data_IF_622844721789
#
_entry.id   IF_622844721789
#
_cell.length_a   1.000
_cell.length_b   1.000
_cell.length_c   1.000
_cell.angle_alpha   90.00
_cell.angle_beta   90.00
_cell.angle_gamma   90.00
#
_symmetry.space_group_name_H-M   'P 1'
#
loop_
_entity.id
_entity.type
_entity.pdbx_description
1 polymer ?
#
# COMPACT_ATOMS: atom_id res chain seq x y z
N UNK A 1 -12.00 7.55 -24.47
CA UNK A 1 -13.71 7.53 -23.62
C UNK A 1 -14.30 5.88 -23.89
N UNK A 2 -13.82 5.17 -24.97
CA UNK A 2 -14.04 3.76 -25.99
C UNK A 2 -14.16 2.43 -25.39
N UNK A 3 -13.35 2.20 -24.29
CA UNK A 3 -12.86 0.92 -23.75
C UNK A 3 -13.70 0.22 -22.67
N UNK A 4 -14.26 1.17 -21.45
CA UNK A 4 -15.26 0.37 -20.72
C UNK A 4 -16.65 0.50 -21.03
N UNK A 5 -17.37 0.56 -22.74
CA UNK A 5 -18.66 1.11 -23.08
C UNK A 5 -19.26 -0.07 -23.61
N UNK A 6 -18.01 -0.18 -24.50
CA UNK A 6 -18.49 -1.41 -25.24
C UNK A 6 -18.29 -3.22 -24.58
N UNK A 7 -18.19 -3.42 -23.53
CA UNK A 7 -18.33 -4.46 -23.39
C UNK A 7 -19.78 -4.80 -21.98
N UNK A 8 -20.90 -3.24 -22.50
CA UNK A 8 -21.82 -4.05 -21.68
C UNK A 8 -23.06 -4.55 -22.35
N UNK A 9 -23.08 -4.71 -24.03
CA UNK A 9 -23.77 -5.35 -24.77
C UNK A 9 -23.94 -6.59 -24.93
N UNK A 10 -23.09 -7.43 -24.36
CA UNK A 10 -23.47 -8.74 -25.19
C UNK A 10 -23.13 -9.83 -24.54
N UNK A 11 -22.15 -9.83 -22.97
CA UNK A 11 -21.72 -10.64 -22.28
C UNK A 11 -22.19 -11.30 -20.97
N UNK A 12 -23.13 -10.02 -20.54
CA UNK A 12 -24.35 -10.38 -19.12
C UNK A 12 -24.19 -11.45 -18.93
N UNK A 13 -24.28 -12.71 -19.49
CA UNK A 13 -24.72 -13.82 -20.10
C UNK A 13 -23.76 -14.93 -19.78
N UNK A 14 -22.01 -14.20 -20.03
CA UNK A 14 -20.76 -14.99 -20.02
C UNK A 14 -20.20 -14.76 -18.81
N UNK A 15 -20.61 -14.67 -17.50
CA UNK A 15 -20.20 -14.76 -16.20
C UNK A 15 -19.27 -15.72 -15.67
N UNK A 16 -18.67 -16.51 -16.68
CA UNK A 16 -18.33 -17.47 -15.72
C UNK A 16 -16.15 -17.85 -16.40
N UNK A 17 -15.84 -16.86 -17.06
CA UNK A 17 -13.83 -16.89 -17.34
C UNK A 17 -13.40 -16.39 -16.02
N UNK A 18 -12.87 -16.91 -15.12
CA UNK A 18 -12.25 -16.68 -13.99
C UNK A 18 -10.56 -16.14 -14.63
N UNK A 19 -10.17 -16.30 -15.68
CA UNK A 19 -9.08 -15.96 -16.74
C UNK A 19 -9.42 -14.38 -16.79
N UNK A 20 -10.73 -14.12 -17.25
CA UNK A 20 -10.74 -13.14 -18.12
C UNK A 20 -10.41 -11.88 -16.50
N UNK A 21 -10.98 -12.19 -15.62
CA UNK A 21 -11.24 -11.40 -14.58
C UNK A 21 -9.59 -11.40 -13.65
N UNK A 22 -8.94 -12.26 -13.75
CA UNK A 22 -7.28 -12.31 -13.42
C UNK A 22 -6.56 -12.05 -14.51
N UNK A 23 -6.75 -11.89 -15.95
CA UNK A 23 -5.62 -10.64 -16.34
C UNK A 23 -6.35 -9.49 -16.83
N UNK A 24 -7.72 -9.18 -15.97
CA UNK A 24 -7.83 -7.85 -15.77
C UNK A 24 -7.33 -7.35 -14.33
N UNK A 25 -7.18 -7.90 -13.70
CA UNK A 25 -6.44 -7.93 -12.02
C UNK A 25 -5.29 -7.10 -12.55
N UNK A 26 -4.11 -8.55 -13.03
CA UNK A 26 -3.00 -8.13 -14.02
C UNK A 26 -2.92 -6.33 -14.59
N UNK A 27 -3.83 -6.46 -15.20
CA UNK A 27 -4.08 -5.37 -15.76
C UNK A 27 -4.09 -4.10 -15.08
N UNK A 28 -4.76 -3.68 -13.72
CA UNK A 28 -4.71 -2.75 -13.04
C UNK A 28 -3.59 -3.21 -12.51
N UNK A 29 -2.71 -3.96 -11.41
CA UNK A 29 -1.41 -3.77 -10.88
C UNK A 29 -0.62 -3.33 -11.86
N UNK A 30 -0.25 -3.46 -12.71
CA UNK A 30 0.12 -2.77 -13.88
C UNK A 30 0.44 -1.24 -14.01
N UNK A 31 -1.09 -0.62 -14.41
CA UNK A 31 -1.96 0.17 -14.39
C UNK A 31 -0.98 1.46 -13.02
N UNK A 32 -1.62 0.83 -12.24
CA UNK A 32 -0.89 1.46 -10.48
C UNK A 32 0.41 1.55 -10.73
N UNK A 33 0.89 0.02 -11.24
CA UNK A 33 2.84 0.55 -10.84
C UNK A 33 3.28 1.68 -12.14
N UNK A 34 2.48 1.64 -13.38
CA UNK A 34 3.21 2.90 -14.07
C UNK A 34 2.68 4.15 -13.56
N UNK A 35 1.72 4.17 -13.11
CA UNK A 35 0.81 5.71 -12.84
C UNK A 35 -0.15 5.96 -13.72
N UNK A 36 -0.68 4.99 -14.33
CA UNK A 36 -1.44 5.10 -15.81
C UNK A 36 -2.80 5.27 -15.13
N UNK A 37 -3.47 6.26 -15.41
CA UNK A 37 -4.57 6.02 -15.55
C UNK A 37 -5.67 5.56 -13.62
N UNK A 38 -4.14 6.12 -12.69
CA UNK A 38 -4.82 5.74 -11.51
C UNK A 38 -6.52 5.93 -11.14
N UNK A 39 -7.15 7.05 -11.14
CA UNK A 39 -8.45 6.81 -10.84
C UNK A 39 -9.51 6.25 -11.76
N UNK A 40 -9.47 5.60 -13.08
CA UNK A 40 -9.59 5.10 -13.65
C UNK A 40 -10.00 2.98 -12.89
N UNK A 41 -8.15 3.08 -12.68
CA UNK A 41 -8.22 1.86 -12.00
C UNK A 41 -8.66 1.84 -10.58
N UNK A 42 -9.19 2.67 -9.97
CA UNK A 42 -10.05 2.78 -8.26
C UNK A 42 -11.39 2.18 -8.92
N UNK A 43 -12.22 2.74 -10.32
CA UNK A 43 -13.34 2.49 -10.57
C UNK A 43 -13.35 0.84 -11.08
N UNK A 44 -12.47 0.34 -11.51
CA UNK A 44 -12.32 -0.75 -12.17
C UNK A 44 -12.32 -1.65 -11.16
N UNK A 45 -11.37 -1.49 -9.85
CA UNK A 45 -11.55 -2.33 -9.35
C UNK A 45 -12.82 -2.46 -8.53
N UNK A 46 -13.63 -1.46 -8.63
CA UNK A 46 -14.67 -1.49 -7.31
C UNK A 46 -15.64 -2.63 -8.45
N UNK A 47 -15.83 -2.18 -10.17
CA UNK A 47 -16.15 -3.14 -10.50
C UNK A 47 -15.49 -4.58 -10.39
N UNK A 48 -14.73 -5.19 -10.69
CA UNK A 48 -14.21 -6.20 -10.17
C UNK A 48 -14.53 -7.08 -9.36
N UNK A 49 -14.44 -6.49 -8.02
CA UNK A 49 -15.24 -6.67 -7.00
C UNK A 49 -16.37 -7.32 -6.79
N UNK A 50 -17.02 -6.85 -7.65
CA UNK A 50 -19.11 -6.81 -7.87
C UNK A 50 -19.01 -8.53 -8.62
N UNK A 51 -18.02 -8.45 -9.99
CA UNK A 51 -17.56 -9.63 -10.87
C UNK A 51 -17.23 -11.00 -10.37
N UNK A 52 -16.40 -10.30 -9.05
CA UNK A 52 -15.74 -11.72 -8.38
C UNK A 52 -16.74 -12.16 -6.99
N UNK A 53 -17.61 -11.15 -6.81
CA UNK A 53 -19.07 -11.72 -6.30
C UNK A 53 -19.87 -12.41 -6.89
N UNK A 54 -20.24 -12.26 -8.19
CA UNK A 54 -21.33 -12.83 -9.00
C UNK A 54 -20.47 -13.94 -9.44
N UNK A 55 -19.13 -14.33 -9.78
CA UNK A 55 -18.37 -15.67 -10.20
C UNK A 55 -18.85 -16.62 -9.66
N UNK A 56 -19.20 -17.83 -10.14
CA UNK A 56 -19.72 -19.55 -9.38
C UNK A 56 -18.11 -20.03 -9.63
N UNK A 57 -18.41 -21.00 -8.85
CA UNK A 57 -17.59 -21.76 -8.58
C UNK A 57 -18.33 -23.48 -9.23
N UNK A 58 -17.02 -23.86 -10.06
CA UNK A 58 -17.22 -24.81 -11.12
C UNK A 58 -16.53 -26.03 -10.38
N UNK A 59 -15.00 -26.04 -10.35
CA UNK A 59 -14.05 -26.85 -9.90
C UNK A 59 -13.61 -26.70 -8.24
N UNK A 60 -12.91 -27.77 -7.92
CA UNK A 60 -12.09 -27.52 -6.47
C UNK A 60 -10.80 -26.47 -6.87
N UNK A 61 -10.61 -26.90 -8.17
CA UNK A 61 -9.53 -25.58 -8.40
C UNK A 61 -10.07 -24.17 -8.72
N UNK A 62 -11.36 -23.91 -9.62
CA UNK A 62 -11.73 -22.65 -9.78
C UNK A 62 -12.03 -21.99 -8.03
N UNK A 63 -12.52 -22.78 -7.19
CA UNK A 63 -12.63 -22.54 -5.68
C UNK A 63 -11.68 -21.54 -5.17
N UNK A 64 -10.45 -22.20 -5.41
CA UNK A 64 -8.70 -21.53 -4.58
C UNK A 64 -8.56 -20.43 -5.37
N UNK A 65 -9.08 -20.90 -7.15
CA UNK A 65 -8.33 -19.56 -7.55
C UNK A 65 -9.19 -18.48 -7.80
N UNK A 66 -10.42 -18.17 -7.19
CA UNK A 66 -11.31 -17.41 -7.27
C UNK A 66 -10.93 -16.92 -5.58
N UNK A 67 -10.93 -17.73 -4.40
CA UNK A 67 -10.28 -17.25 -2.86
C UNK A 67 -8.76 -16.18 -3.12
N UNK A 68 -7.83 -16.93 -4.18
CA UNK A 68 -7.07 -16.27 -4.53
C UNK A 68 -7.09 -14.85 -5.07
N UNK A 69 -7.99 -14.55 -6.20
CA UNK A 69 -8.15 -13.52 -6.91
C UNK A 69 -9.22 -12.62 -6.06
N UNK A 70 -9.70 -13.14 -5.46
CA UNK A 70 -10.55 -12.23 -4.21
C UNK A 70 -9.84 -11.68 -3.16
N UNK A 71 -9.11 -12.26 -2.60
CA UNK A 71 -7.37 -11.46 -1.68
C UNK A 71 -7.10 -10.45 -2.33
N UNK A 72 -6.58 -10.71 -3.34
CA UNK A 72 -6.03 -9.61 -4.30
C UNK A 72 -6.57 -8.48 -4.85
N UNK A 73 -7.93 -8.48 -5.15
CA UNK A 73 -9.11 -7.54 -5.20
C UNK A 73 -9.30 -6.77 -3.94
N UNK A 74 -9.13 -7.33 -2.63
CA UNK A 74 -9.33 -6.90 -1.55
C UNK A 74 -8.41 -6.07 -1.10
N UNK A 75 -7.05 -6.38 -1.60
CA UNK A 75 -5.91 -6.19 -0.86
C UNK A 75 -5.95 -4.84 -2.04
N UNK A 76 -6.06 -4.86 -3.45
CA UNK A 76 -6.26 -3.56 -4.38
C UNK A 76 -6.86 -2.15 -3.88
N UNK A 77 -8.08 -2.54 -3.68
CA UNK A 77 -9.07 -2.19 -3.07
C UNK A 77 -8.59 -1.20 -1.97
N UNK A 78 -8.35 -1.80 -0.44
CA UNK A 78 -7.81 -1.42 0.27
C UNK A 78 -6.55 -0.51 0.49
N UNK A 79 -5.49 -0.67 -0.25
CA UNK A 79 -4.52 -0.39 -1.11
C UNK A 79 -4.79 1.18 -1.63
N UNK A 80 -5.93 1.05 -2.36
CA UNK A 80 -6.24 2.51 -2.99
C UNK A 80 -7.30 3.14 -2.17
N UNK A 81 -7.97 2.70 -1.41
CA UNK A 81 -8.66 3.15 -0.38
C UNK A 81 -8.30 4.26 0.86
N UNK A 82 -6.62 3.63 1.00
CA UNK A 82 -6.22 3.91 1.88
C UNK A 82 -4.94 5.04 1.52
N UNK A 83 -4.61 4.88 0.36
CA UNK A 83 -3.56 6.33 -0.65
C UNK A 83 -4.72 7.55 -0.82
N UNK A 84 -6.08 7.24 -1.39
CA UNK A 84 -6.72 8.42 -1.50
C UNK A 84 -7.79 9.07 -0.31
N UNK A 85 -7.30 8.44 0.62
CA UNK A 85 -8.94 8.01 1.91
C UNK A 85 -10.04 8.02 1.81
N UNK A 86 -10.41 7.31 0.97
CA UNK A 86 -12.09 7.02 0.34
C UNK A 86 -12.15 5.92 1.07
N UNK A 87 -13.67 5.25 0.96
CA UNK A 87 -14.19 4.42 1.51
C UNK A 87 -14.07 3.41 0.91
N UNK A 88 -13.54 2.20 1.33
CA UNK A 88 -13.56 1.01 0.58
C UNK A 88 -14.47 0.43 0.05
N UNK A 89 -14.06 -0.17 -1.86
CA UNK A 89 -15.16 -0.93 -2.16
C UNK A 89 -16.01 -2.04 -1.78
N UNK A 90 -14.70 -2.70 -0.63
CA UNK A 90 -15.06 -3.89 0.21
C UNK A 90 -15.57 -3.68 1.18
N UNK A 91 -16.88 -3.80 1.32
CA UNK A 91 -17.51 -3.73 2.69
C UNK A 91 -17.01 -4.54 4.01
N UNK A 92 -17.67 -4.37 5.48
CA UNK A 92 -16.59 -5.32 6.48
C UNK A 92 -17.51 -6.98 6.38
N UNK A 93 -18.66 -7.32 5.93
CA UNK A 93 -19.13 -8.76 5.68
C UNK A 93 -18.73 -9.44 4.61
N UNK A 94 -18.38 -8.50 3.38
CA UNK A 94 -17.93 -9.16 2.16
C UNK A 94 -16.60 -9.75 1.65
N UNK A 95 -15.24 -9.30 3.13
CA UNK A 95 -13.93 -9.88 2.79
C UNK A 95 -14.08 -11.38 3.55
N UNK A 96 -14.73 -11.35 4.71
CA UNK A 96 -14.31 -12.83 5.97
C UNK A 96 -15.39 -14.10 4.59
N UNK A 97 -14.39 -14.13 3.00
CA UNK A 97 -14.46 -15.09 2.81
C UNK A 97 -13.71 -16.28 3.41
N UNK A 98 -14.26 -17.29 3.12
CA UNK A 98 -12.55 -18.83 3.86
C UNK A 98 -11.76 -18.13 3.19
N UNK A 99 -10.49 -18.09 4.12
CA UNK A 99 -9.06 -17.67 3.97
C UNK A 99 -8.71 -18.24 2.62
N UNK A 100 -7.65 -17.45 2.28
CA UNK A 100 -6.89 -18.11 1.20
C UNK A 100 -5.97 -19.61 2.08
N UNK A 101 -5.84 -20.50 1.70
CA UNK A 101 -4.83 -21.52 1.90
C UNK A 101 -3.60 -21.44 1.92
N UNK A 102 -2.71 -21.89 2.84
CA UNK A 102 -1.34 -21.56 2.62
C UNK A 102 -0.47 -22.82 1.86
N UNK A 103 -0.98 -23.10 0.51
CA UNK A 103 -0.47 -23.89 -0.01
C UNK A 103 0.30 -23.56 -1.17
N UNK A 104 1.33 -24.62 -1.74
CA UNK A 104 1.64 -24.37 -3.24
C UNK A 104 1.65 -24.14 -3.86
N UNK A 105 1.87 -23.62 -5.56
CA UNK A 105 1.00 -23.37 -6.82
C UNK A 105 1.35 -24.61 -7.27
N UNK A 106 2.33 -25.25 -7.50
CA UNK A 106 2.52 -26.63 -7.61
C UNK A 106 1.50 -28.38 -7.20
N UNK A 107 0.90 -27.56 -5.82
CA UNK A 107 -0.05 -28.53 -5.45
C UNK A 107 -1.60 -28.13 -5.67
N UNK A 108 -1.50 -27.62 -6.35
CA UNK A 108 -2.85 -26.70 -6.83
C UNK A 108 -3.24 -27.42 -8.31
N UNK A 109 -3.90 -28.63 -8.67
CA UNK A 109 -4.29 -29.41 -10.16
C UNK A 109 -5.29 -28.79 -10.44
N UNK A 110 -5.81 -28.58 -11.70
CA UNK A 110 -7.06 -27.97 -12.20
C UNK A 110 -7.59 -29.62 -12.39
N UNK A 111 -7.90 -30.85 -12.37
CA UNK A 111 -8.28 -32.33 -12.30
C UNK A 111 -8.72 -32.10 -10.72
N UNK A 112 -7.51 -31.26 -9.46
CA UNK A 112 -7.53 -32.03 -7.86
C UNK A 112 -9.75 -31.89 -7.81
N UNK A 113 -10.13 -33.25 -7.22
CA UNK A 113 -11.22 -33.38 -6.44
C UNK A 113 -11.24 -32.69 -4.78
N UNK A 114 -9.98 -32.71 -4.58
CA UNK A 114 -9.76 -32.12 -3.10
C UNK A 114 -8.34 -31.13 -2.81
N UNK A 115 -8.33 -30.48 -2.56
CA UNK A 115 -7.23 -29.77 -1.97
C UNK A 115 -6.51 -29.86 -1.00
N UNK A 116 -5.40 -30.00 -0.98
CA UNK A 116 -4.04 -30.21 0.44
C UNK A 116 -4.60 -29.96 1.73
N UNK A 117 -4.50 -29.94 2.84
CA UNK A 117 -4.61 -29.19 3.40
C UNK A 117 -3.59 -27.93 3.92
N UNK A 118 -3.87 -26.32 4.46
CA UNK A 118 -2.80 -25.53 4.37
C UNK A 118 -1.48 -26.24 4.98
N UNK A 119 -0.82 -25.75 4.56
CA UNK A 119 0.76 -25.75 5.78
C UNK A 119 0.59 -24.61 6.92
N UNK A 120 0.98 -24.64 7.69
CA UNK A 120 1.48 -23.82 8.67
C UNK A 120 2.07 -22.69 8.88
N UNK A 121 1.86 -21.77 9.21
CA UNK A 121 2.05 -20.21 8.84
C UNK A 121 3.40 -20.07 8.52
N UNK A 122 4.51 -20.79 9.67
CA UNK A 122 5.91 -21.45 9.46
C UNK A 122 6.42 -21.53 8.40
N UNK A 123 5.82 -22.46 7.59
CA UNK A 123 6.13 -23.06 6.39
C UNK A 123 5.84 -22.15 5.29
N UNK A 124 6.84 -21.28 4.65
CA UNK A 124 7.19 -20.08 3.63
C UNK A 124 6.11 -21.26 1.93
N UNK A 125 5.50 -20.81 1.66
CA UNK A 125 4.94 -21.30 0.25
C UNK A 125 4.98 -20.11 -0.14
N UNK A 126 4.31 -20.69 -2.12
CA UNK A 126 4.42 -19.85 -3.29
C UNK A 126 3.45 -18.82 -2.74
N UNK A 127 2.85 -18.45 -1.73
CA UNK A 127 1.52 -17.60 -1.62
C UNK A 127 1.57 -16.82 -0.16
N UNK A 128 2.86 -16.33 0.57
CA UNK A 128 2.48 -15.96 1.82
C UNK A 128 2.19 -14.84 2.10
N UNK A 129 3.00 -14.23 1.48
CA UNK A 129 2.33 -12.25 1.43
C UNK A 129 0.95 -12.02 1.98
N UNK A 130 0.08 -13.12 0.96
CA UNK A 130 -1.24 -12.87 0.50
C UNK A 130 -2.16 -13.35 1.65
N UNK A 131 -1.69 -14.74 2.07
CA UNK A 131 -1.87 -15.23 3.56
C UNK A 131 -1.95 -14.65 4.50
N UNK A 132 -0.98 -13.78 4.76
CA UNK A 132 -0.54 -12.89 5.99
C UNK A 132 -1.73 -11.90 5.53
N UNK A 133 -1.30 -11.04 4.60
CA UNK A 133 -2.29 -9.52 4.08
C UNK A 133 -4.06 -10.48 4.54
N UNK A 134 -4.44 -11.50 4.03
CA UNK A 134 -5.47 -11.83 4.22
C UNK A 134 -5.78 -11.77 5.52
N UNK A 135 -5.24 -11.85 6.87
CA UNK A 135 -5.86 -12.28 8.25
C UNK A 135 -5.85 -10.48 8.81
N UNK A 136 -5.53 -9.04 8.10
CA UNK A 136 -5.32 -8.05 8.81
C UNK A 136 -6.54 -6.89 7.81
N UNK A 137 -7.46 -7.79 7.02
CA UNK A 137 -8.45 -6.78 6.04
C UNK A 137 -9.19 -5.68 7.64
N UNK A 138 -10.02 -6.57 8.81
CA UNK A 138 -10.62 -6.26 9.30
C UNK A 138 -10.07 -4.81 9.87
N UNK A 139 -8.66 -4.75 10.65
CA UNK A 139 -8.09 -3.76 10.93
C UNK A 139 -7.76 -2.67 9.86
N UNK A 140 -7.15 -2.91 8.91
CA UNK A 140 -7.04 -1.67 7.19
C UNK A 140 -8.31 -0.94 7.17
N UNK A 141 -9.62 -2.13 6.81
CA UNK A 141 -10.94 -1.30 6.59
C UNK A 141 -11.36 -0.37 7.68
N UNK A 142 -11.05 -0.83 9.12
CA UNK A 142 -11.46 0.11 10.07
C UNK A 142 -10.30 1.34 9.83
N UNK A 143 -9.19 1.44 9.66
CA UNK A 143 -8.58 2.40 9.23
C UNK A 143 -8.81 3.39 8.05
N UNK A 144 -9.65 2.70 7.16
CA UNK A 144 -10.14 3.39 6.02
C UNK A 144 -11.55 4.47 6.21
N UNK A 145 -11.64 4.04 7.53
CA UNK A 145 -13.34 3.65 8.13
C UNK A 145 -12.49 5.77 8.87
N UNK A 146 -11.48 5.33 9.70
CA UNK A 146 -11.43 6.51 10.58
C UNK A 146 -10.95 7.85 9.81
N UNK A 147 -10.03 7.03 8.91
CA UNK A 147 -9.41 8.37 7.63
C UNK A 147 -11.24 9.10 7.15
N UNK A 148 -11.84 7.90 6.67
CA UNK A 148 -13.00 9.05 5.99
C UNK A 148 -13.82 9.52 7.01
N UNK A 149 -14.02 9.50 8.15
CA UNK A 149 -15.20 9.56 9.10
C UNK A 149 -13.79 11.02 9.75
N UNK A 150 -12.82 11.42 9.89
CA UNK A 150 -12.38 12.15 10.26
C UNK A 150 -12.60 13.86 9.62
N UNK A 151 -13.58 13.60 8.46
CA UNK A 151 -14.22 14.52 8.23
C UNK A 151 -15.80 14.83 8.78
N UNK A 152 -15.68 14.16 9.67
CA UNK A 152 -17.05 13.96 10.59
C UNK A 152 -16.79 14.04 12.60
N UNK A 153 -15.25 14.54 12.42
CA UNK A 153 -15.29 14.36 13.77
C UNK A 153 -15.34 12.97 14.83
N UNK A 154 -13.93 12.23 14.64
CA UNK A 154 -13.60 11.15 14.85
C UNK A 154 -12.77 11.27 16.50
N UNK A 155 -13.20 9.88 17.02
CA UNK A 155 -12.48 10.24 18.60
C UNK A 155 -10.61 10.09 18.50
N UNK A 156 -10.12 10.47 19.33
CA UNK A 156 -9.02 10.26 19.53
C UNK A 156 -8.85 8.63 20.05
N UNK A 157 -9.38 8.40 20.84
CA UNK A 157 -9.02 7.00 21.15
C UNK A 157 -9.25 6.13 20.67
N UNK A 158 -10.28 5.82 19.98
CA UNK A 158 -10.28 5.60 18.49
C UNK A 158 -8.80 5.08 17.98
N UNK A 159 -8.38 6.13 17.83
CA UNK A 159 -7.14 5.93 16.78
C UNK A 159 -6.34 5.84 17.67
N UNK A 160 -5.95 5.77 18.96
CA UNK A 160 -4.82 5.23 19.55
C UNK A 160 -5.28 3.59 19.42
N UNK A 161 -6.22 3.41 19.73
CA UNK A 161 -6.68 1.81 19.66
C UNK A 161 -6.62 0.99 18.69
N UNK A 162 -6.63 1.43 17.41
CA UNK A 162 -6.17 0.86 16.00
C UNK A 162 -5.26 0.91 16.19
N UNK A 163 -3.82 2.14 16.36
CA UNK A 163 -2.59 2.26 16.26
C UNK A 163 -1.86 1.11 16.76
N UNK A 164 -2.44 0.89 18.10
CA UNK A 164 -1.98 -0.54 18.78
C UNK A 164 -2.17 -1.55 18.71
N UNK A 165 -3.56 -1.86 18.08
CA UNK A 165 -3.67 -3.40 17.43
C UNK A 165 -3.21 -3.36 15.81
N UNK A 166 -2.75 -2.63 15.38
CA UNK A 166 -2.13 -2.67 14.04
C UNK A 166 -0.35 -2.94 14.40
N UNK A 167 0.08 -2.53 14.96
CA UNK A 167 0.97 -2.47 15.26
C UNK A 167 1.33 -4.18 15.90
N UNK A 168 0.20 -4.53 17.02
CA UNK A 168 1.04 -5.61 17.80
C UNK A 168 0.37 -6.80 16.22
N UNK A 169 -0.36 -6.74 15.22
CA UNK A 169 -0.60 -7.06 14.09
C UNK A 169 0.83 -7.38 13.81
N UNK A 170 1.46 -6.50 13.18
CA UNK A 170 2.76 -6.27 12.10
C UNK A 170 3.58 -7.17 13.19
N UNK A 171 3.52 -7.20 14.35
CA UNK A 171 4.99 -7.95 15.32
C UNK A 171 4.62 -9.29 15.69
N UNK A 172 3.56 -9.69 15.69
CA UNK A 172 3.30 -11.03 15.41
C UNK A 172 3.09 -11.56 14.08
N UNK A 173 2.90 -10.82 12.91
CA UNK A 173 3.05 -11.16 11.32
C UNK A 173 4.40 -11.29 11.29
N UNK A 174 5.11 -10.83 11.54
CA UNK A 174 6.88 -10.95 11.69
C UNK A 174 7.13 -11.77 11.91
N UNK A 175 7.15 -12.26 12.87
CA UNK A 175 7.13 -13.42 13.76
C UNK A 175 6.77 -14.99 13.28
N UNK A 176 5.74 -15.04 11.93
CA UNK A 176 5.55 -16.94 11.71
C UNK A 176 6.84 -16.80 10.73
N UNK A 177 7.83 -16.24 10.03
CA UNK A 177 8.31 -16.89 8.97
C UNK A 177 9.81 -16.40 9.95
N UNK A 178 10.81 -17.46 9.68
CA UNK A 178 12.16 -17.21 9.82
C UNK A 178 13.07 -16.11 9.33
N UNK A 179 13.74 -15.43 10.07
CA UNK A 179 14.56 -13.73 9.42
C UNK A 179 15.25 -14.03 8.02
N UNK A 180 15.76 -15.17 8.31
CA UNK A 180 16.92 -15.23 7.09
C UNK A 180 16.21 -15.00 5.50
N UNK A 181 15.16 -15.94 5.33
CA UNK A 181 14.72 -15.91 4.49
C UNK A 181 13.96 -15.20 3.55
N UNK A 182 13.09 -14.30 4.41
CA UNK A 182 12.09 -13.85 4.50
C UNK A 182 12.17 -11.80 4.41
N UNK A 183 13.14 -11.38 3.58
CA UNK A 183 13.72 -10.25 3.94
C UNK A 183 12.50 -9.40 3.08
N UNK A 184 12.16 -9.36 1.91
CA UNK A 184 11.03 -8.99 1.01
C UNK A 184 9.96 -8.80 1.58
N UNK A 185 9.71 -10.15 2.10
CA UNK A 185 8.26 -10.55 2.61
C UNK A 185 7.71 -9.71 3.46
N UNK A 186 8.63 -9.26 4.56
CA UNK A 186 8.96 -8.49 5.63
C UNK A 186 8.65 -7.02 5.33
N UNK A 187 9.70 -6.76 3.96
CA UNK A 187 9.21 -5.27 3.75
C UNK A 187 7.86 -5.25 3.22
N UNK A 188 7.18 -6.21 2.83
CA UNK A 188 5.98 -5.96 1.90
C UNK A 188 5.19 -5.99 3.44
N UNK A 189 5.25 -6.67 4.20
CA UNK A 189 4.07 -6.42 5.16
C UNK A 189 4.19 -5.16 6.07
N UNK A 190 5.53 -4.95 5.92
CA UNK A 190 5.92 -3.39 7.00
C UNK A 190 5.34 -2.33 5.96
N UNK A 191 5.26 -2.26 5.22
CA UNK A 191 4.65 -1.44 3.83
C UNK A 191 3.26 -1.23 3.80
N UNK A 192 2.12 -2.41 3.67
CA UNK A 192 1.22 -2.43 4.17
C UNK A 192 0.66 -2.19 5.44
N UNK A 193 1.00 -2.86 6.30
CA UNK A 193 0.66 -2.46 7.74
C UNK A 193 0.80 -0.52 8.03
N UNK A 194 2.27 -0.54 7.96
CA UNK A 194 2.60 0.47 8.16
C UNK A 194 2.08 1.76 7.34
N UNK A 195 1.41 1.60 5.83
CA UNK A 195 0.53 2.19 5.31
C UNK A 195 -0.67 2.78 5.77
N UNK A 196 -1.08 1.97 6.63
CA UNK A 196 -2.74 2.11 7.46
C UNK A 196 -2.77 2.94 8.61
N UNK A 197 -1.42 2.53 9.60
CA UNK A 197 -1.16 3.27 10.86
C UNK A 197 -0.59 4.86 10.63
N UNK A 198 0.21 4.91 9.02
CA UNK A 198 0.60 5.89 8.91
C UNK A 198 -1.09 6.97 8.43
N UNK A 199 -1.92 6.16 7.59
CA UNK A 199 -2.77 6.74 7.27
C UNK A 199 -3.82 7.66 8.19
N UNK A 200 -3.78 6.79 9.21
CA UNK A 200 -4.94 7.55 10.08
C UNK A 200 -4.41 8.34 10.97
N UNK A 201 -3.12 8.92 11.23
CA UNK A 201 -2.43 9.41 12.14
C UNK A 201 -1.73 11.09 11.04
N UNK A 202 -2.29 10.57 9.43
CA UNK A 202 -1.87 12.30 9.10
C UNK A 202 -2.19 13.21 9.35
N UNK A 203 -3.97 12.86 9.26
CA UNK A 203 -4.85 13.83 9.92
C UNK A 203 -4.61 14.58 11.35
N UNK A 204 -4.29 13.82 11.99
CA UNK A 204 -4.26 14.21 13.34
C UNK A 204 -3.06 15.57 13.62
N UNK A 205 -1.96 14.46 12.82
CA UNK A 205 -0.61 15.32 12.82
C UNK A 205 -0.25 16.52 12.07
N UNK A 206 -1.55 16.93 11.19
CA UNK A 206 -1.81 18.29 10.49
C UNK A 206 -2.23 19.38 11.24
N UNK A 207 -3.21 19.02 12.55
CA UNK A 207 -3.97 19.67 13.70
C UNK A 207 -2.86 19.99 14.25
N UNK A 208 -1.90 19.55 14.34
CA UNK A 208 -0.68 19.44 16.01
C UNK A 208 -0.16 20.95 16.13
N UNK A 209 -0.52 21.75 15.04
CA UNK A 209 -0.19 23.24 15.53
C UNK A 209 -0.86 24.00 16.82
N UNK A 210 -1.86 23.06 16.98
CA UNK A 210 -3.24 23.59 18.04
C UNK A 210 -3.57 22.93 19.18
N UNK A 211 -3.06 21.67 19.38
CA UNK A 211 -3.33 21.17 20.65
C UNK A 211 -1.85 19.86 20.58
N UNK A 212 -2.26 19.36 22.64
CA UNK A 212 -0.85 18.71 22.59
C UNK A 212 -0.92 17.28 22.21
N UNK A 213 -2.51 16.64 22.35
CA UNK A 213 -2.79 15.32 21.51
C UNK A 213 -1.87 15.16 20.46
N UNK A 214 -1.87 16.35 19.62
CA UNK A 214 -0.96 15.70 18.33
C UNK A 214 0.61 15.76 18.30
N UNK A 215 0.91 15.64 19.59
CA UNK A 215 2.37 15.08 19.81
C UNK A 215 3.09 13.75 19.55
N UNK A 216 1.91 12.69 19.82
CA UNK A 216 2.31 11.01 19.72
C UNK A 216 1.65 11.34 18.61
N UNK A 217 0.80 11.56 17.95
CA UNK A 217 0.32 11.39 16.38
C UNK A 217 2.04 11.96 15.34
N UNK A 218 2.63 12.81 15.78
CA UNK A 218 3.64 13.31 14.96
C UNK A 218 4.73 12.57 15.29
N UNK A 219 5.29 11.80 16.17
CA UNK A 219 6.26 10.82 16.77
C UNK A 219 5.61 9.63 16.10
N UNK A 220 4.55 9.16 15.86
CA UNK A 220 3.92 7.81 15.49
C UNK A 220 4.32 7.91 13.88
N UNK A 221 3.91 9.33 13.33
CA UNK A 221 4.24 8.80 11.92
C UNK A 221 5.71 9.17 11.63
N UNK A 222 6.73 9.84 12.22
CA UNK A 222 8.09 9.99 12.30
C UNK A 222 8.49 8.62 12.28
N UNK A 223 8.07 8.07 13.08
CA UNK A 223 8.45 6.49 13.48
C UNK A 223 8.20 5.54 12.10
N UNK A 224 6.77 5.37 11.84
CA UNK A 224 6.43 4.69 10.53
C UNK A 224 7.29 5.37 9.08
N UNK A 225 7.06 6.60 9.35
CA UNK A 225 7.68 7.08 7.64
C UNK A 225 8.99 6.37 7.70
N UNK A 226 10.18 6.65 8.59
CA UNK A 226 11.68 6.41 8.70
C UNK A 226 11.34 4.57 8.66
N UNK A 227 10.49 4.24 8.78
CA UNK A 227 10.99 2.32 8.83
C UNK A 227 10.40 2.33 7.37
N UNK A 228 9.46 2.76 6.48
CA UNK A 228 9.37 2.53 5.03
C UNK A 228 9.63 3.39 4.10
N UNK A 229 10.66 4.66 4.54
CA UNK A 229 12.24 5.06 4.40
C UNK A 229 13.52 4.22 3.86
N UNK A 230 13.81 3.74 5.19
CA UNK A 230 14.76 3.04 5.27
C UNK A 230 14.50 1.73 4.19
N UNK A 231 12.93 0.70 4.66
CA UNK A 231 12.84 -0.54 3.78
C UNK A 231 13.39 0.35 2.24
N UNK A 232 12.58 1.02 1.81
CA UNK A 232 13.48 1.91 0.44
C UNK A 232 14.66 1.72 0.33
N UNK A 233 15.08 2.39 0.92
CA UNK A 233 16.75 2.41 0.98
C UNK A 233 17.67 1.25 0.59
N UNK A 234 17.19 0.26 1.94
CA UNK A 234 17.98 -0.90 1.20
C UNK A 234 17.37 -1.92 0.66
N UNK A 235 16.36 -2.42 0.56
CA UNK A 235 15.91 -2.52 -0.66
C UNK A 235 16.70 -2.20 -2.26
N UNK A 236 16.50 -0.87 -2.52
CA UNK A 236 17.62 -0.18 -3.39
C UNK A 236 18.71 -0.59 -3.39
N UNK A 237 19.80 -0.82 -2.04
CA UNK A 237 20.65 -1.36 -2.47
C UNK A 237 21.21 -2.27 -2.33
N UNK A 238 20.27 -3.55 -2.19
CA UNK A 238 20.30 -4.88 -2.45
C UNK A 238 20.06 -5.01 -3.39
N UNK A 239 19.18 -4.92 -4.60
CA UNK A 239 18.80 -4.13 -5.78
C UNK A 239 17.80 -3.13 -6.28
N UNK A 240 18.82 -2.40 -6.83
CA UNK A 240 17.53 -1.09 -7.97
C UNK A 240 16.59 -1.66 -8.25
N UNK A 241 16.51 -3.12 -9.06
CA UNK A 241 15.22 -3.62 -9.44
C UNK A 241 14.14 -3.47 -8.34
N UNK A 242 14.51 -4.61 -7.53
CA UNK A 242 13.84 -4.94 -6.16
C UNK A 242 13.17 -3.80 -5.11
N UNK A 243 13.71 -2.37 -5.39
CA UNK A 243 13.15 -1.52 -4.83
C UNK A 243 11.91 -1.08 -5.61
N UNK A 244 11.85 -1.16 -6.56
CA UNK A 244 11.01 -0.76 -7.61
C UNK A 244 9.21 -1.71 -7.38
N UNK A 245 9.42 -2.77 -6.97
CA UNK A 245 8.45 -3.33 -6.34
C UNK A 245 7.94 -3.07 -4.76
N UNK A 246 8.66 -2.44 -4.26
CA UNK A 246 7.95 -1.77 -3.12
C UNK A 246 7.85 -0.53 -3.07
N UNK A 247 8.09 0.17 -3.84
CA UNK A 247 8.21 1.57 -4.29
C UNK A 247 6.70 1.77 -4.62
N UNK A 248 5.60 2.37 -4.18
CA UNK A 248 4.23 3.07 -4.11
C UNK A 248 4.13 4.43 -3.48
N UNK A 249 2.75 4.40 -3.75
CA UNK A 249 2.13 5.78 -3.07
C UNK A 249 1.97 5.71 -1.71
N UNK A 250 2.29 4.71 -0.79
CA UNK A 250 2.85 4.98 0.09
C UNK A 250 4.36 4.94 0.79
N UNK A 251 5.35 5.14 -0.49
CA UNK A 251 6.61 5.40 -0.09
C UNK A 251 6.91 7.31 -0.20
N UNK A 252 5.95 7.36 -0.98
CA UNK A 252 5.48 8.81 -1.33
C UNK A 252 5.09 9.53 -0.02
N UNK A 253 3.91 9.29 0.27
CA UNK A 253 3.09 9.68 1.63
C UNK A 253 4.41 9.41 3.10
N UNK A 254 5.12 8.80 3.03
CA UNK A 254 6.00 8.36 4.34
C UNK A 254 6.77 9.84 3.97
N UNK A 255 7.67 9.78 2.85
CA UNK A 255 8.53 11.19 2.66
C UNK A 255 7.41 12.24 3.01
N UNK A 256 6.39 12.64 2.63
CA UNK A 256 5.73 13.99 2.26
C UNK A 256 5.09 13.95 4.22
N UNK A 257 4.97 13.01 4.36
CA UNK A 257 4.74 12.65 6.35
C UNK A 257 5.55 13.69 7.23
N UNK A 258 6.98 12.82 6.52
CA UNK A 258 8.04 12.74 7.72
C UNK A 258 8.42 14.61 7.07
N UNK A 259 8.46 14.79 5.84
CA UNK A 259 8.61 16.66 5.72
C UNK A 259 8.05 17.01 6.68
N UNK A 260 6.56 17.48 6.53
CA UNK A 260 5.78 18.11 6.84
C UNK A 260 5.68 17.96 8.52
N UNK A 261 5.89 16.35 9.39
CA UNK A 261 6.28 16.94 10.69
C UNK A 261 7.58 17.59 10.77
N UNK A 262 8.22 17.98 10.20
CA UNK A 262 9.80 18.54 10.58
C UNK A 262 9.43 19.89 10.18
N UNK A 263 8.46 20.11 8.94
CA UNK A 263 8.53 21.59 8.34
C UNK A 263 7.23 22.32 9.85
N UNK A 264 6.63 21.27 10.27
CA UNK A 264 5.56 22.09 11.57
C UNK A 264 5.87 22.44 12.62
N UNK A 265 7.38 21.53 12.88
CA UNK A 265 8.73 22.10 14.06
C UNK A 265 9.17 22.87 13.78
N UNK A 266 9.41 24.07 12.25
CA UNK A 266 10.14 25.01 11.86
C UNK A 266 8.87 26.13 11.68
N UNK A 267 9.36 27.48 11.72
CA UNK A 267 8.48 28.66 11.69
C UNK A 267 7.01 28.76 10.73
N UNK A 268 6.49 29.20 11.14
CA UNK A 268 4.77 29.37 10.36
C UNK A 268 4.77 29.14 9.13
N UNK A 269 6.00 30.64 8.17
CA UNK A 269 5.71 30.99 6.82
C UNK A 269 5.77 29.69 6.15
N UNK A 270 6.19 28.39 6.25
CA UNK A 270 7.05 27.67 5.97
C UNK A 270 5.56 26.42 5.38
N UNK A 271 4.69 26.81 6.73
CA UNK A 271 4.07 25.66 6.72
C UNK A 271 2.67 25.70 5.74
N UNK A 272 2.29 26.96 5.29
CA UNK A 272 1.23 27.23 4.25
C UNK A 272 1.97 26.71 2.73
N UNK A 273 2.84 26.68 2.38
CA UNK A 273 3.09 26.52 1.17
C UNK A 273 3.13 24.72 0.93
N UNK A 274 3.54 24.15 2.22
CA UNK A 274 3.78 22.58 2.81
C UNK A 274 2.17 21.93 3.11
N UNK A 275 1.13 22.74 3.70
CA UNK A 275 0.38 22.18 3.83
C UNK A 275 -0.93 22.10 2.63
N UNK A 276 -0.64 23.68 1.44
CA UNK A 276 -1.18 23.45 0.39
C UNK A 276 -0.68 22.25 -0.88
N UNK A 277 0.20 22.00 -0.73
CA UNK A 277 1.22 20.37 -1.53
C UNK A 277 0.52 19.40 -0.76
N UNK A 278 0.21 19.27 0.67
CA UNK A 278 -0.31 18.08 1.00
C UNK A 278 -1.69 17.88 0.73
N UNK A 279 -2.51 18.63 0.67
CA UNK A 279 -3.74 18.57 0.31
C UNK A 279 -4.24 18.37 -0.81
N UNK A 280 -2.90 18.77 -1.89
CA UNK A 280 -3.18 18.36 -3.34
C UNK A 280 -2.41 16.84 -3.50
N UNK A 281 -1.76 16.50 -2.48
CA UNK A 281 -1.13 15.04 -2.89
C UNK A 281 -2.14 14.17 -2.62
N UNK A 282 -3.37 14.74 -1.55
CA UNK A 282 -4.34 13.18 -1.20
C UNK A 282 -5.41 13.21 -2.58
N UNK A 283 -5.31 14.01 -3.39
CA UNK A 283 -6.38 14.34 -5.06
C UNK A 283 -5.96 13.70 -6.01
N UNK A 284 -4.62 13.40 -6.48
CA UNK A 284 -3.96 13.29 -7.37
C UNK A 284 -2.72 13.25 -7.96
N UNK A 285 -2.11 12.41 -8.87
CA UNK A 285 -1.07 12.50 -9.75
C UNK A 285 0.08 13.91 -9.75
N UNK A 286 -0.39 14.99 -9.21
CA UNK A 286 0.82 16.05 -9.26
C UNK A 286 2.01 16.04 -8.36
N UNK A 287 2.15 14.67 -7.68
CA UNK A 287 3.08 14.64 -6.73
C UNK A 287 4.81 14.60 -7.03
N UNK A 288 4.96 14.25 -7.77
CA UNK A 288 6.50 14.63 -8.65
C UNK A 288 7.18 15.57 -9.05
N UNK A 289 6.47 16.66 -9.17
CA UNK A 289 6.77 18.24 -9.79
C UNK A 289 7.19 19.04 -7.97
N UNK A 290 6.82 18.58 -7.42
CA UNK A 290 7.53 19.30 -5.99
C UNK A 290 8.28 18.36 -5.36
N UNK A 291 8.70 17.12 -5.48
CA UNK A 291 9.63 16.74 -4.68
C UNK A 291 11.16 17.31 -5.18
N UNK A 292 12.00 17.57 -6.25
CA UNK A 292 12.79 18.49 -6.19
C UNK A 292 13.15 19.80 -5.02
N UNK A 293 12.02 20.64 -5.37
CA UNK A 293 11.43 22.32 -4.31
C UNK A 293 11.98 21.59 -3.14
N UNK A 294 10.55 20.22 -2.48
CA UNK A 294 11.07 19.81 -1.15
C UNK A 294 12.68 19.49 -0.82
N UNK A 295 12.93 18.80 -1.49
CA UNK A 295 14.59 18.42 -1.17
C UNK A 295 15.31 19.69 -0.92
N UNK A 296 14.92 20.61 -1.99
CA UNK A 296 16.05 21.86 -1.89
C UNK A 296 15.57 22.62 -0.63
N UNK A 297 14.61 22.81 -0.40
CA UNK A 297 14.19 22.89 0.92
C UNK A 297 14.63 22.71 2.40
N UNK A 298 14.35 21.42 2.32
CA UNK A 298 14.86 20.12 3.21
C UNK A 298 16.44 20.16 3.50
N UNK A 299 17.18 20.49 2.23
CA UNK A 299 19.07 20.75 2.41
C UNK A 299 19.18 21.79 3.16
N UNK A 300 18.50 22.63 2.19
CA UNK A 300 18.47 24.42 2.99
C UNK A 300 18.36 24.20 4.40
N UNK A 301 17.32 23.63 5.37
CA UNK A 301 17.04 24.51 6.79
C UNK A 301 17.32 23.12 7.58
N UNK A 302 17.28 21.60 7.04
CA UNK A 302 18.17 20.77 8.65
C UNK A 302 19.44 20.93 8.44
N UNK A 303 20.38 21.23 7.50
CA UNK A 303 21.46 21.18 7.82
C UNK A 303 22.28 22.52 8.82
N UNK A 304 21.72 23.47 9.20
CA UNK A 304 21.82 24.24 10.43
C UNK A 304 21.60 24.22 11.53
N UNK A 305 20.80 23.41 12.03
CA UNK A 305 19.81 23.50 13.33
C UNK A 305 19.29 22.09 13.86
N UNK A 306 18.96 21.33 12.98
CA UNK A 306 18.46 19.65 13.60
C UNK A 306 19.37 19.04 13.05
N UNK A 307 20.16 18.95 12.66
CA UNK A 307 21.43 17.53 13.21
C UNK A 307 21.88 17.54 14.35
N UNK A 308 21.27 17.94 15.29
CA UNK A 308 21.52 17.72 16.32
C UNK A 308 20.53 17.13 17.70
N UNK A 309 19.22 17.03 16.83
CA UNK A 309 17.69 16.60 17.71
C UNK A 309 17.25 15.22 16.80
N UNK A 310 17.90 15.60 15.37
CA UNK A 310 17.23 13.92 14.79
C UNK A 310 18.63 13.33 14.07
N UNK A 311 18.94 12.52 14.81
CA UNK A 311 20.10 11.52 14.36
C UNK A 311 20.53 11.86 12.58
N UNK A 312 21.47 12.07 12.43
CA UNK A 312 21.88 12.64 11.19
C UNK A 312 21.43 11.33 10.15
N UNK A 313 21.69 10.00 10.32
CA UNK A 313 20.93 8.94 9.62
C UNK A 313 20.13 9.20 9.27
N UNK A 314 18.81 9.90 9.64
CA UNK A 314 17.69 10.35 9.17
C UNK A 314 17.41 10.87 8.35
N UNK A 315 18.24 12.04 8.24
CA UNK A 315 18.10 13.01 6.81
C UNK A 315 18.67 12.31 6.19
N UNK A 316 19.79 11.46 6.08
CA UNK A 316 20.27 11.00 4.75
C UNK A 316 19.71 10.14 4.30
N UNK A 317 18.58 9.67 4.94
CA UNK A 317 17.70 8.50 3.94
C UNK A 317 16.81 9.21 3.52
N UNK A 318 15.94 10.18 3.90
CA UNK A 318 15.09 11.47 2.65
C UNK A 318 15.99 11.83 1.45
N UNK A 319 17.26 12.39 1.81
CA UNK A 319 17.92 12.93 0.54
C UNK A 319 18.14 11.72 -0.41
N UNK A 320 18.50 10.60 0.01
CA UNK A 320 18.81 9.47 -0.71
C UNK A 320 17.24 9.27 -1.52
N UNK A 321 16.53 8.92 -1.19
CA UNK A 321 15.09 8.43 -0.97
C UNK A 321 14.78 9.52 -2.11
N UNK A 322 15.11 10.72 -2.35
CA UNK A 322 14.98 11.94 -3.22
C UNK A 322 15.48 11.87 -4.03
N UNK A 323 16.79 11.68 -3.89
CA UNK A 323 17.73 11.73 -5.31
C UNK A 323 17.24 10.34 -6.30
N UNK A 324 17.21 9.14 -5.02
CA UNK A 324 16.58 7.80 -6.05
C UNK A 324 15.04 8.24 -7.13
N UNK A 325 14.02 9.31 -6.39
CA UNK A 325 12.73 9.52 -7.25
C UNK A 325 13.51 10.22 -8.60
N UNK A 326 14.58 11.08 -8.58
CA UNK A 326 14.91 11.73 -9.37
C UNK A 326 15.41 11.11 -10.70
N UNK A 327 16.38 9.99 -10.17
CA UNK A 327 17.32 9.11 -11.36
C UNK A 327 16.06 7.81 -11.32
N UNK A 328 15.08 7.89 -11.00
CA UNK A 328 13.68 6.80 -11.63
C UNK A 328 13.37 7.86 -12.69
N UNK A 329 12.68 8.86 -12.47
CA UNK A 329 12.04 10.08 -13.88
C UNK A 329 13.15 9.80 -14.96
N UNK A 330 14.45 10.36 -14.63
CA UNK A 330 15.54 9.86 -15.94
C UNK A 330 15.09 8.90 -16.73
N UNK A 331 15.27 8.14 -15.93
CA UNK A 331 15.23 6.43 -16.45
C UNK A 331 13.99 5.28 -17.18
N UNK A 332 12.80 5.91 -17.40
CA UNK A 332 11.72 5.69 -17.34
C UNK A 332 11.21 4.71 -18.47
N UNK A 333 12.09 4.34 -19.62
CA UNK A 333 12.54 3.35 -20.31
C UNK A 333 12.40 1.94 -19.73
N UNK A 334 13.97 1.83 -18.80
CA UNK A 334 13.79 0.76 -18.10
C UNK A 334 13.09 0.17 -17.49
N UNK A 335 11.57 0.70 -17.14
CA UNK A 335 11.04 -0.01 -15.89
C UNK A 335 10.22 -1.19 -17.03
N UNK A 336 10.19 -0.62 -18.18
CA UNK A 336 9.13 -1.41 -19.14
C UNK A 336 9.95 -2.96 -19.42
N UNK A 337 11.12 -3.21 -19.77
CA UNK A 337 11.79 -4.13 -20.19
C UNK A 337 11.79 -5.30 -18.86
N UNK A 338 11.84 -4.75 -17.80
CA UNK A 338 11.88 -5.21 -16.53
C UNK A 338 10.84 -6.05 -15.74
N UNK A 339 9.25 -5.33 -16.46
CA UNK A 339 8.42 -5.90 -15.68
C UNK A 339 7.43 -7.46 -16.47
N UNK A 340 8.30 -7.58 -17.79
CA UNK A 340 7.98 -8.56 -18.43
C UNK A 340 9.00 -10.21 -17.82
N UNK A 341 9.25 -9.75 -17.22
CA UNK A 341 10.48 -10.72 -16.19
C UNK A 341 9.47 -10.97 -14.74
N UNK A 342 8.60 -10.12 -14.19
CA UNK A 342 7.94 -10.42 -13.09
C UNK A 342 6.80 -10.51 -13.31
N UNK A 343 5.94 -10.51 -14.42
CA UNK A 343 4.81 -11.33 -14.91
C UNK A 343 4.83 -12.71 -14.79
N UNK A 344 5.93 -13.58 -15.14
CA UNK A 344 6.57 -14.97 -14.58
C UNK A 344 6.53 -15.54 -13.99
N UNK A 345 6.76 -14.83 -12.47
CA UNK A 345 6.60 -15.31 -11.53
C UNK A 345 5.32 -14.83 -10.41
N UNK A 346 4.32 -14.53 -10.81
CA UNK A 346 2.91 -14.24 -10.85
C UNK A 346 1.64 -15.14 -11.39
N UNK A 347 2.06 -15.36 -12.08
CA UNK A 347 1.13 -16.43 -12.89
C UNK A 347 2.32 -17.61 -13.63
#
# INVERSE_FOLDING_TARGET
MACAWHLADQDVLQMRNLDHLRLLVLSIIAQNRLGIERSRSWLATGVLIKWAMMAGRISVFDAEMRRRTWTTLVELGLQTALEKGMPPAVQAFSYRSVPTLNINDTDIESSAVKLPAGQPFDILTDYPLSVVLAQSPGLRLRACTLIYSSILNTDYESVLHLDRELWRYLFEALRWFTPRETYILDSFIKSKIGHGIMSIHTQIAAKALKESTSVHSARSLLEIASMILSIQKHLHELSGRLSFLNIGDCTMQAFYSFCHVLCIRSDKITLANCETCFLWTSRDVEMLFHTPAVLAFIKARLRLHQAMLHKSEVAERVVNFAQLQILLHANGHACLLLYGAFLRTIC
#
